data_IF_725829308410
#
_entry.id   IF_725829308410
#
_cell.length_a   1.000
_cell.length_b   1.000
_cell.length_c   1.000
_cell.angle_alpha   90.00
_cell.angle_beta   90.00
_cell.angle_gamma   90.00
#
_symmetry.space_group_name_H-M   'P 1'
#
loop_
_entity.id
_entity.type
_entity.pdbx_description
1 polymer ?
#
# COMPACT_ATOMS: atom_id res chain seq x y z
N UNK A 1 12.72 -11.26 10.81
CA UNK A 1 12.76 -10.70 10.12
C UNK A 1 11.70 -9.49 10.79
N UNK A 2 11.94 -8.24 10.80
CA UNK A 2 11.54 -7.23 11.82
C UNK A 2 10.21 -6.82 11.28
N UNK A 3 9.20 -6.06 11.83
CA UNK A 3 8.22 -5.58 11.65
C UNK A 3 8.04 -4.36 10.82
N UNK A 4 9.06 -3.80 10.54
CA UNK A 4 9.29 -2.82 9.12
C UNK A 4 9.60 -3.71 8.14
N UNK A 5 10.53 -4.26 8.17
CA UNK A 5 10.58 -5.21 6.91
C UNK A 5 9.29 -6.09 6.73
N UNK A 6 8.94 -6.50 7.33
CA UNK A 6 7.83 -6.99 6.57
C UNK A 6 6.31 -6.55 6.07
N UNK A 7 6.24 -5.09 6.80
CA UNK A 7 5.68 -3.64 5.70
C UNK A 7 6.67 -3.45 4.83
N UNK A 8 7.31 -3.60 4.45
CA UNK A 8 7.96 -3.16 3.37
C UNK A 8 7.43 -4.17 2.49
N UNK A 9 7.76 -5.31 2.57
CA UNK A 9 7.38 -6.78 2.13
C UNK A 9 6.00 -6.79 1.27
N UNK A 10 4.79 -6.65 2.42
CA UNK A 10 3.92 -6.30 1.85
C UNK A 10 3.33 -5.18 0.76
N UNK A 11 4.06 -3.89 1.00
CA UNK A 11 3.79 -2.84 0.13
C UNK A 11 4.36 -3.46 -1.27
N UNK A 12 5.66 -3.92 -1.03
CA UNK A 12 6.16 -4.39 -2.42
C UNK A 12 5.24 -5.68 -3.24
N UNK A 13 4.47 -6.62 -2.56
CA UNK A 13 3.71 -6.87 -3.03
C UNK A 13 2.63 -6.57 -3.47
N UNK A 14 2.11 -5.36 -2.91
CA UNK A 14 1.01 -4.46 -3.51
C UNK A 14 1.20 -3.96 -4.68
N UNK A 15 2.82 -3.14 -4.76
CA UNK A 15 2.92 -2.69 -5.60
C UNK A 15 2.84 -3.62 -6.81
N UNK A 16 3.76 -4.73 -6.55
CA UNK A 16 3.79 -5.78 -8.24
C UNK A 16 2.58 -6.06 -8.55
N UNK A 17 1.37 -6.76 -7.52
CA UNK A 17 0.34 -6.62 -8.66
C UNK A 17 -0.94 -5.79 -8.74
N UNK A 18 -0.17 -4.17 -8.41
CA UNK A 18 -1.44 -3.45 -8.51
C UNK A 18 -0.92 -2.64 -9.34
N UNK A 19 0.06 -2.23 -9.17
CA UNK A 19 1.13 -0.70 -9.19
C UNK A 19 1.20 -0.82 -10.86
N UNK A 20 1.43 -1.62 -11.64
CA UNK A 20 1.18 -1.51 -12.85
C UNK A 20 -0.09 -1.81 -13.42
N UNK A 21 -1.11 -2.25 -12.91
CA UNK A 21 -2.22 -2.02 -13.49
C UNK A 21 -2.93 -0.51 -13.06
N UNK A 22 -2.33 0.21 -12.25
CA UNK A 22 -3.32 1.18 -11.84
C UNK A 22 -2.60 2.16 -12.64
N UNK A 23 -2.91 3.87 -12.82
CA UNK A 23 -2.85 4.57 -13.86
C UNK A 23 -1.74 5.39 -12.94
N UNK A 24 -0.88 6.42 -13.90
CA UNK A 24 0.68 7.18 -13.39
C UNK A 24 -0.56 8.40 -12.32
N UNK A 25 0.28 8.09 -10.90
CA UNK A 25 -0.54 8.83 -9.60
C UNK A 25 -1.48 8.28 -9.20
N UNK A 26 -1.95 7.21 -9.34
CA UNK A 26 -3.54 6.67 -9.12
C UNK A 26 -2.95 6.09 -7.08
N UNK A 27 -1.44 5.51 -7.41
CA UNK A 27 -1.16 4.82 -6.16
C UNK A 27 -0.14 6.04 -5.69
N UNK A 28 -0.77 6.09 -4.31
CA UNK A 28 0.24 6.94 -3.73
C UNK A 28 0.41 6.48 -1.65
N UNK A 29 1.44 6.64 -1.28
CA UNK A 29 1.52 6.11 -0.07
C UNK A 29 0.51 6.25 1.21
N UNK A 30 -0.04 7.43 0.78
CA UNK A 30 -1.54 7.49 1.48
C UNK A 30 -2.28 6.23 1.00
N UNK A 31 -2.65 6.26 0.00
CA UNK A 31 -3.71 5.20 -1.04
C UNK A 31 -3.54 4.17 -0.07
N UNK A 32 -1.85 3.31 0.02
CA UNK A 32 -1.38 2.37 -0.25
C UNK A 32 -1.97 2.23 1.80
N UNK A 33 -1.43 3.30 2.64
CA UNK A 33 -2.01 3.06 3.79
C UNK A 33 -3.27 3.22 4.39
N UNK A 34 -3.94 3.89 3.42
CA UNK A 34 -5.53 3.68 3.46
C UNK A 34 -5.62 2.43 3.45
N UNK A 35 -5.80 1.99 2.55
CA UNK A 35 -6.14 0.27 2.24
C UNK A 35 -5.78 -1.00 3.32
N UNK A 36 -4.36 -0.34 4.20
CA UNK A 36 -3.79 -1.55 4.85
C UNK A 36 -4.34 -1.41 6.19
N UNK A 37 -4.60 0.13 6.71
CA UNK A 37 -6.01 0.15 7.52
C UNK A 37 -6.80 -0.19 7.45
N UNK A 38 -7.96 -0.27 6.55
CA UNK A 38 -9.27 -0.37 6.00
C UNK A 38 -9.83 0.62 6.02
N UNK A 39 -9.52 2.29 5.57
CA UNK A 39 -10.12 3.00 5.12
C UNK A 39 -10.23 2.72 3.83
N UNK A 40 -11.22 3.55 3.36
CA UNK A 40 -12.08 3.58 1.89
C UNK A 40 -11.38 5.11 1.31
N UNK A 41 -11.09 5.01 -0.24
CA UNK A 41 -10.87 6.34 -0.92
C UNK A 41 -11.61 6.33 -2.11
N UNK A 42 -11.96 7.36 -2.60
CA UNK A 42 -12.63 7.42 -3.90
C UNK A 42 -12.59 6.71 -4.77
N UNK A 43 -11.00 6.47 -5.17
CA UNK A 43 -10.58 5.38 -6.17
C UNK A 43 -10.29 4.16 -5.87
N UNK A 44 -10.68 3.86 -4.19
CA UNK A 44 -10.28 2.18 -3.84
C UNK A 44 -11.42 2.70 -2.61
N UNK A 45 -12.59 2.17 -3.12
CA UNK A 45 -13.84 1.92 -2.14
C UNK A 45 -13.55 0.65 -1.38
N UNK A 46 -14.21 1.35 -0.15
CA UNK A 46 -14.21 -0.40 0.85
C UNK A 46 -14.98 -1.23 0.53
N UNK A 47 -16.17 -1.05 -0.25
CA UNK A 47 -16.95 -2.04 -0.92
C UNK A 47 -16.49 -2.86 -1.82
N UNK A 48 -15.54 -2.33 -2.40
CA UNK A 48 -14.85 -3.24 -3.37
C UNK A 48 -13.32 -4.19 -2.21
N UNK A 49 -12.96 -3.25 -1.79
CA UNK A 49 -11.50 -3.51 -1.30
C UNK A 49 -11.71 -4.21 -0.16
N UNK A 50 -12.18 -4.19 0.86
CA UNK A 50 -12.40 -5.22 1.73
C UNK A 50 -12.14 -6.37 1.65
N UNK A 51 -13.06 -7.06 0.51
CA UNK A 51 -13.17 -7.89 -0.24
C UNK A 51 -11.49 -8.64 -0.64
N UNK A 52 -10.29 -7.93 -0.56
CA UNK A 52 -9.19 -7.76 -0.77
C UNK A 52 -8.25 -8.06 0.37
N UNK A 53 -8.66 -9.11 0.97
CA UNK A 53 -8.32 -9.70 2.32
C UNK A 53 -6.61 -9.88 2.67
N UNK A 54 -6.28 -10.00 1.67
CA UNK A 54 -4.48 -9.69 1.77
C UNK A 54 -3.83 -8.51 2.12
N UNK A 55 -4.35 -7.35 1.59
CA UNK A 55 -4.11 -5.98 1.71
C UNK A 55 -4.84 -4.98 2.70
N UNK A 56 -6.13 -5.51 2.56
CA UNK A 56 -7.22 -5.04 3.73
C UNK A 56 -7.07 -5.10 4.45
N UNK A 57 -6.62 -4.26 5.58
CA UNK A 57 -6.24 -4.28 7.19
C UNK A 57 -4.89 -5.28 7.35
N UNK A 58 -4.18 -5.21 6.27
CA UNK A 58 -2.71 -6.04 6.52
C UNK A 58 -1.75 -5.48 7.91
N UNK A 59 -2.19 -4.67 7.65
CA UNK A 59 -1.16 -4.38 9.10
C UNK A 59 -1.81 -2.73 9.81
N UNK A 60 -2.91 -3.24 10.73
CA UNK A 60 -3.25 -2.91 11.99
C UNK A 60 -2.89 -2.36 13.17
N UNK A 61 -1.10 -3.39 13.24
CA UNK A 61 0.05 -3.15 14.46
C UNK A 61 0.21 -1.89 14.26
N UNK A 62 0.68 -1.26 13.08
CA UNK A 62 0.97 -0.42 12.77
C UNK A 62 0.45 1.30 12.77
N UNK A 63 1.27 2.26 13.33
CA UNK A 63 0.13 3.36 12.71
C UNK A 63 -0.02 4.04 11.63
N UNK A 64 -0.52 4.70 11.64
CA UNK A 64 -0.73 5.22 9.74
C UNK A 64 0.10 6.01 9.42
N UNK A 65 0.52 7.18 10.33
CA UNK A 65 1.60 7.72 9.72
C UNK A 65 3.23 6.94 9.08
N UNK A 66 3.42 6.37 10.12
CA UNK A 66 4.77 5.26 9.87
C UNK A 66 4.33 4.74 9.12
N UNK A 67 3.35 3.44 7.99
CA UNK A 67 2.88 3.51 7.63
C UNK A 67 2.76 3.97 5.96
N UNK A 68 2.13 5.38 6.11
CA UNK A 68 2.47 6.31 4.47
C UNK A 68 3.59 6.83 4.54
N UNK A 69 4.63 6.60 5.64
CA UNK A 69 6.44 6.74 5.16
C UNK A 69 6.60 5.48 4.30
N UNK A 70 6.55 4.72 5.10
CA UNK A 70 7.16 3.18 4.33
C UNK A 70 6.43 2.98 3.21
N UNK A 71 5.27 3.25 2.90
CA UNK A 71 5.03 3.15 1.68
C UNK A 71 5.40 4.01 0.69
N UNK A 72 5.55 5.49 0.91
CA UNK A 72 5.61 6.20 0.13
C UNK A 72 7.05 5.99 -0.21
N UNK A 73 8.12 5.80 0.62
CA UNK A 73 9.54 5.33 0.41
C UNK A 73 9.89 4.08 -0.48
N UNK A 74 8.55 3.03 -0.40
CA UNK A 74 8.62 1.62 -1.12
C UNK A 74 8.45 2.19 -2.83
N UNK A 75 7.19 3.19 -2.74
CA UNK A 75 6.63 3.34 -4.07
C UNK A 75 8.02 4.43 -4.75
N UNK A 76 8.64 5.09 -4.29
CA UNK A 76 9.62 5.73 -4.83
C UNK A 76 10.61 5.14 -5.52
N UNK A 77 11.62 3.98 -4.49
CA UNK A 77 12.04 2.92 -5.04
C UNK A 77 11.46 2.18 -6.10
N UNK A 78 10.21 1.71 -6.10
CA UNK A 78 10.01 0.71 -7.36
C UNK A 78 9.82 1.74 -8.17
N UNK A 79 9.48 3.08 -8.32
CA UNK A 79 9.27 4.16 -9.45
C UNK A 79 11.08 4.27 -10.39
N UNK A 80 11.88 4.14 -9.49
CA UNK A 80 13.46 4.17 -9.57
C UNK A 80 14.22 2.94 -10.02
N UNK A 81 13.56 1.55 -9.59
CA UNK A 81 13.96 0.33 -10.46
C UNK A 81 13.24 -0.15 -11.66
N UNK A 82 11.93 1.07 -12.63
CA UNK A 82 11.66 1.13 -13.67
C UNK A 82 12.41 2.23 -14.40
N UNK A 83 12.94 2.83 -13.90
CA UNK A 83 13.35 4.37 -14.57
C UNK A 83 14.49 4.04 -15.79
#
# INVERSE_FOLDING_TARGET
>A
MTWEQSVRVTVREFLHLYGQNLGRGQVTGRVVANIFHGIGSPNFPATAWSRVHRFWRACLDVDWPTLQRIATNELIAAHFAFS
#
